data_IF_930985392379
#
_entry.id   IF_930985392379
#
_cell.length_a   1.000
_cell.length_b   1.000
_cell.length_c   1.000
_cell.angle_alpha   90.00
_cell.angle_beta   90.00
_cell.angle_gamma   90.00
#
_symmetry.space_group_name_H-M   'P 1'
#
loop_
_entity.id
_entity.type
_entity.pdbx_description
1 polymer ?
#
# COMPACT_ATOMS: atom_id res chain seq x y z
N UNK A 1 -29.48 15.67 -5.84
CA UNK A 1 -30.08 16.85 -4.70
C UNK A 1 -28.12 16.30 -4.09
N UNK A 2 -27.51 16.61 -4.76
CA UNK A 2 -25.74 16.06 -3.88
C UNK A 2 -25.07 17.52 -3.61
N UNK A 3 -25.28 18.51 -3.84
CA UNK A 3 -24.79 19.61 -3.54
C UNK A 3 -25.17 20.26 -2.14
N UNK A 4 -26.42 20.27 -1.78
CA UNK A 4 -27.28 20.77 -0.98
C UNK A 4 -26.91 19.98 0.31
N UNK A 5 -26.34 18.35 -0.07
CA UNK A 5 -26.17 17.76 1.35
C UNK A 5 -24.52 17.91 1.78
N UNK A 6 -23.87 18.13 0.47
CA UNK A 6 -22.05 18.40 1.20
C UNK A 6 -22.19 19.70 1.44
N UNK A 7 -23.08 20.43 1.21
CA UNK A 7 -23.35 22.01 1.94
C UNK A 7 -23.26 21.50 3.42
N UNK A 8 -24.49 21.14 4.04
CA UNK A 8 -25.29 20.62 5.05
C UNK A 8 -24.28 19.98 5.51
N UNK A 9 -24.10 18.39 5.42
CA UNK A 9 -22.66 18.01 5.90
C UNK A 9 -21.50 18.50 6.17
N UNK A 10 -21.38 19.69 5.96
CA UNK A 10 -19.68 20.48 6.29
C UNK A 10 -18.89 19.85 4.97
N UNK A 11 -18.94 19.23 4.26
CA UNK A 11 -17.80 18.98 3.23
C UNK A 11 -16.54 19.63 2.95
N UNK A 12 -15.44 19.01 3.89
CA UNK A 12 -14.30 19.57 3.12
C UNK A 12 -13.49 19.44 2.37
N UNK A 13 -13.31 17.74 1.93
CA UNK A 13 -12.63 17.25 0.76
C UNK A 13 -13.67 16.20 0.54
N UNK A 14 -13.57 15.67 -0.98
CA UNK A 14 -14.18 14.41 -1.76
C UNK A 14 -13.30 13.95 -2.22
N UNK A 15 -12.93 12.33 -2.10
CA UNK A 15 -12.14 11.20 -2.44
C UNK A 15 -12.67 10.68 -3.55
N UNK A 16 -12.88 10.18 -4.63
CA UNK A 16 -13.18 9.60 -5.55
C UNK A 16 -12.39 8.44 -5.68
N UNK A 17 -12.47 7.03 -5.26
CA UNK A 17 -10.84 6.03 -5.12
C UNK A 17 -11.87 5.25 -6.53
N UNK A 18 -10.51 4.04 -6.94
CA UNK A 18 -11.03 3.61 -7.63
C UNK A 18 -11.43 4.48 -9.42
N UNK A 19 -10.82 5.21 -9.47
CA UNK A 19 -11.02 6.41 -10.69
C UNK A 19 -10.46 5.95 -11.63
N UNK A 20 -9.52 4.88 -11.79
CA UNK A 20 -9.33 4.27 -13.06
C UNK A 20 -10.27 2.99 -14.02
N UNK A 21 -11.29 2.83 -12.81
CA UNK A 21 -12.58 1.80 -13.33
C UNK A 21 -13.30 2.70 -14.83
N UNK A 22 -12.85 3.97 -15.09
CA UNK A 22 -13.34 4.33 -16.04
C UNK A 22 -12.85 4.52 -17.49
N UNK A 23 -11.19 3.71 -16.99
CA UNK A 23 -10.64 2.98 -18.31
C UNK A 23 -11.27 2.13 -18.86
N UNK A 24 -11.86 1.34 -18.04
CA UNK A 24 -12.28 -0.54 -18.44
C UNK A 24 -13.54 0.27 -19.93
N UNK A 25 -13.13 -0.78 -20.80
CA UNK A 25 -13.93 -0.79 -21.97
C UNK A 25 -15.60 -0.51 -21.64
N UNK A 26 -16.34 -1.39 -20.87
CA UNK A 26 -17.82 -1.24 -20.28
C UNK A 26 -18.25 0.46 -20.21
N UNK A 27 -17.09 0.93 -19.02
CA UNK A 27 -17.37 2.45 -19.13
C UNK A 27 -16.73 3.42 -20.31
N UNK A 28 -16.57 3.49 -21.47
CA UNK A 28 -16.18 3.79 -22.33
C UNK A 28 -17.38 4.72 -23.02
N UNK A 29 -18.59 4.53 -23.12
CA UNK A 29 -19.74 5.34 -23.68
C UNK A 29 -20.40 6.44 -22.48
N UNK A 30 -19.70 6.10 -20.69
CA UNK A 30 -20.28 6.94 -20.05
C UNK A 30 -19.04 7.59 -19.42
N UNK A 31 -17.58 7.81 -19.93
CA UNK A 31 -16.29 8.15 -19.10
C UNK A 31 -16.19 9.33 -19.30
N UNK A 32 -16.98 10.14 -20.60
CA UNK A 32 -16.41 11.86 -20.41
C UNK A 32 -17.75 12.42 -20.28
N UNK A 33 -18.80 12.22 -20.18
CA UNK A 33 -19.92 12.63 -19.28
C UNK A 33 -19.83 12.43 -17.88
N UNK A 34 -19.01 10.98 -17.14
CA UNK A 34 -18.63 11.16 -16.21
C UNK A 34 -17.20 12.07 -15.72
N UNK A 35 -16.14 12.57 -16.20
CA UNK A 35 -15.58 13.10 -16.46
C UNK A 35 -15.90 14.73 -16.42
N UNK A 36 -16.76 15.21 -17.26
CA UNK A 36 -17.26 16.36 -17.07
C UNK A 36 -18.27 16.65 -16.40
N UNK A 37 -18.92 15.48 -15.75
CA UNK A 37 -19.85 16.05 -14.29
C UNK A 37 -18.44 16.14 -13.01
N UNK A 38 -17.73 15.22 -12.87
CA UNK A 38 -16.39 15.47 -11.57
C UNK A 38 -16.00 17.29 -12.05
N UNK A 39 -15.76 17.79 -13.11
CA UNK A 39 -15.58 19.12 -13.21
C UNK A 39 -16.50 19.92 -12.98
N UNK A 40 -17.56 20.03 -13.01
CA UNK A 40 -18.81 20.47 -13.04
C UNK A 40 -18.86 20.47 -11.59
N UNK A 41 -18.98 19.63 -10.81
CA UNK A 41 -18.97 19.02 -9.77
C UNK A 41 -17.81 19.91 -8.28
N UNK A 42 -16.36 19.52 -9.01
CA UNK A 42 -15.66 20.94 -8.51
C UNK A 42 -15.77 22.01 -8.62
N UNK A 43 -16.39 22.46 -9.57
CA UNK A 43 -16.75 23.98 -9.93
C UNK A 43 -17.92 24.83 -8.96
N UNK A 44 -19.24 23.51 -8.85
CA UNK A 44 -20.33 23.84 -8.33
C UNK A 44 -20.08 23.85 -6.71
N UNK A 45 -19.48 22.83 -6.58
CA UNK A 45 -19.64 22.36 -4.95
C UNK A 45 -18.46 23.91 -4.55
N UNK A 46 -17.58 24.04 -4.86
CA UNK A 46 -16.10 24.70 -4.01
C UNK A 46 -15.17 23.62 -3.57
N UNK A 47 -15.62 22.23 -3.64
CA UNK A 47 -15.15 21.73 -2.54
C UNK A 47 -13.86 20.90 -3.17
N UNK A 48 -12.57 20.82 -2.54
CA UNK A 48 -11.40 19.99 -3.11
C UNK A 48 -11.57 18.22 -3.25
N UNK A 49 -11.46 18.87 -4.51
CA UNK A 49 -12.11 16.90 -4.85
C UNK A 49 -10.17 16.11 -5.21
N UNK A 50 -10.17 15.12 -4.59
CA UNK A 50 -9.05 14.06 -5.07
C UNK A 50 -9.39 13.42 -5.64
N UNK A 51 -8.73 12.62 -6.47
CA UNK A 51 -8.95 11.91 -7.83
C UNK A 51 -8.06 10.86 -7.35
N UNK A 52 -8.54 9.26 -6.89
CA UNK A 52 -7.72 8.28 -6.00
C UNK A 52 -7.89 6.98 -7.51
N UNK A 53 -6.47 6.13 -7.20
CA UNK A 53 -6.73 4.93 -8.01
C UNK A 53 -4.86 4.22 -8.77
N UNK A 54 -4.97 3.36 -9.28
CA UNK A 54 -4.00 2.74 -9.73
C UNK A 54 -3.07 3.84 -10.88
N UNK A 55 -1.74 3.45 -10.92
CA UNK A 55 -0.83 3.89 -11.89
C UNK A 55 -1.65 4.30 -13.23
N UNK A 56 -2.74 3.70 -13.83
CA UNK A 56 -3.54 3.36 -14.87
C UNK A 56 -4.32 5.06 -14.83
N UNK A 57 -4.97 5.10 -13.54
CA UNK A 57 -5.52 6.66 -14.02
C UNK A 57 -4.62 7.74 -14.57
N UNK A 58 -3.32 7.73 -14.97
CA UNK A 58 -2.56 8.56 -15.51
C UNK A 58 -2.82 9.09 -16.93
N UNK A 59 -3.65 7.60 -17.71
CA UNK A 59 -3.93 7.59 -19.05
C UNK A 59 -5.64 8.41 -18.90
N UNK A 60 -6.00 8.64 -18.00
CA UNK A 60 -7.27 9.82 -17.98
C UNK A 60 -6.54 10.89 -18.21
N UNK A 61 -5.60 11.40 -17.91
CA UNK A 61 -5.00 13.08 -17.72
C UNK A 61 -4.84 13.21 -19.10
N UNK A 62 -4.55 12.27 -20.37
CA UNK A 62 -4.20 12.67 -21.55
C UNK A 62 -4.85 14.06 -22.04
N UNK A 63 -6.13 14.19 -21.82
CA UNK A 63 -7.15 15.07 -22.08
C UNK A 63 -6.64 16.41 -21.03
N UNK A 64 -6.43 17.56 -22.04
CA UNK A 64 -5.92 19.29 -21.64
C UNK A 64 -6.81 19.42 -20.72
N UNK A 65 -8.56 19.85 -21.13
CA UNK A 65 -9.19 20.54 -20.00
C UNK A 65 -9.12 19.65 -18.71
N UNK A 66 -9.29 18.33 -18.81
CA UNK A 66 -9.01 17.46 -17.23
C UNK A 66 -8.11 17.52 -16.87
N UNK A 67 -7.12 17.32 -17.53
CA UNK A 67 -5.27 17.57 -16.41
C UNK A 67 -5.76 18.63 -15.60
N UNK A 68 -5.83 20.18 -16.85
CA UNK A 68 -5.63 21.25 -15.72
C UNK A 68 -6.79 21.56 -14.83
N UNK A 69 -7.82 20.58 -14.43
CA UNK A 69 -8.10 20.67 -13.16
C UNK A 69 -7.73 19.88 -12.08
N UNK A 70 -6.91 18.76 -12.31
CA UNK A 70 -6.50 18.02 -11.29
C UNK A 70 -4.85 18.00 -12.03
N UNK A 71 -3.89 19.27 -11.99
CA UNK A 71 -3.03 19.30 -12.63
C UNK A 71 -1.61 18.96 -11.19
N UNK A 72 -2.27 18.72 -10.07
CA UNK A 72 -1.54 18.05 -8.46
C UNK A 72 -1.33 16.29 -8.70
N UNK A 73 -0.19 15.48 -8.77
CA UNK A 73 -0.57 14.50 -9.00
C UNK A 73 0.14 14.11 -7.83
N UNK A 74 0.14 13.32 -7.05
CA UNK A 74 0.79 12.47 -5.72
C UNK A 74 1.00 10.84 -6.03
N UNK A 75 2.11 10.58 -5.93
CA UNK A 75 2.44 9.01 -6.52
C UNK A 75 2.54 8.26 -4.81
N UNK A 76 1.88 7.49 -4.97
CA UNK A 76 1.82 6.41 -3.39
C UNK A 76 3.03 5.33 -4.22
N UNK A 77 4.45 5.21 -3.31
CA UNK A 77 5.05 4.48 -3.87
C UNK A 77 5.34 3.20 -2.97
N UNK A 78 5.64 2.18 -3.34
CA UNK A 78 6.18 1.05 -2.14
C UNK A 78 6.84 1.52 -1.26
N UNK A 79 7.32 1.45 0.30
CA UNK A 79 8.28 1.67 0.58
C UNK A 79 9.49 0.84 0.20
N UNK A 80 10.59 1.36 0.46
CA UNK A 80 11.73 0.95 0.24
C UNK A 80 12.45 0.58 1.28
N UNK A 81 13.37 -0.81 1.34
CA UNK A 81 14.42 -0.87 2.41
C UNK A 81 15.33 -0.11 2.91
N UNK A 82 15.88 0.25 4.18
CA UNK A 82 16.68 0.78 4.65
C UNK A 82 16.77 0.65 5.74
N UNK A 83 18.38 0.11 6.54
CA UNK A 83 18.71 -0.86 7.97
C UNK A 83 18.03 0.97 8.75
N UNK A 84 18.20 2.03 8.38
CA UNK A 84 17.90 3.42 9.45
C UNK A 84 16.78 3.28 10.16
N UNK A 85 16.98 3.68 11.49
CA UNK A 85 16.03 3.80 11.89
C UNK A 85 14.84 4.94 11.77
N UNK A 86 15.29 5.93 10.83
CA UNK A 86 14.38 6.74 10.50
C UNK A 86 14.00 6.76 8.88
N UNK A 87 14.35 5.62 8.52
CA UNK A 87 13.14 5.34 7.24
C UNK A 87 11.96 5.11 7.25
N UNK A 88 11.00 5.62 6.46
CA UNK A 88 9.57 5.51 6.40
C UNK A 88 9.08 4.27 6.57
N UNK A 89 9.84 3.08 6.12
CA UNK A 89 9.27 1.67 6.18
C UNK A 89 9.51 1.91 8.13
N UNK A 90 10.37 1.68 8.59
CA UNK A 90 10.63 1.47 10.02
C UNK A 90 9.74 2.23 10.89
N UNK A 91 9.28 4.12 10.71
CA UNK A 91 8.72 4.23 11.31
C UNK A 91 7.38 4.40 11.06
N UNK A 92 6.62 3.62 9.45
CA UNK A 92 5.82 3.15 9.80
C UNK A 92 5.50 1.37 10.58
N UNK A 93 6.23 0.91 10.55
CA UNK A 93 6.15 -0.33 11.64
C UNK A 93 5.88 -0.13 12.61
N UNK A 94 6.69 1.24 13.49
CA UNK A 94 7.18 1.87 14.92
C UNK A 94 5.69 2.41 14.91
N UNK A 95 5.05 3.14 14.37
CA UNK A 95 3.71 3.49 14.63
C UNK A 95 2.54 2.68 14.60
N UNK A 96 2.35 1.85 14.00
CA UNK A 96 1.33 0.65 14.19
C UNK A 96 1.72 -0.20 15.01
N UNK A 97 2.94 -0.92 15.55
CA UNK A 97 3.30 -1.49 16.51
C UNK A 97 2.84 -0.60 17.71
N UNK A 98 2.72 0.14 17.58
CA UNK A 98 2.48 1.49 19.36
C UNK A 98 1.20 1.07 19.23
N UNK A 99 -0.01 1.60 18.33
CA UNK A 99 -1.12 1.35 18.50
C UNK A 99 -1.33 -0.14 18.63
N UNK A 100 -1.07 -1.29 17.59
CA UNK A 100 -1.25 -2.54 17.89
C UNK A 100 -0.82 -3.04 19.32
N UNK A 101 0.12 -2.78 20.20
CA UNK A 101 0.32 -2.89 21.67
C UNK A 101 -0.65 -2.03 22.51
N UNK A 102 -1.32 -1.10 22.44
CA UNK A 102 -1.96 0.15 23.06
C UNK A 102 -3.27 -0.90 23.34
N UNK A 103 -4.05 -1.47 21.94
CA UNK A 103 -4.90 -1.72 21.48
C UNK A 103 -4.83 -3.40 21.99
N UNK A 104 -4.16 -3.80 22.32
CA UNK A 104 -4.10 -5.51 22.12
C UNK A 104 -3.72 -5.73 23.70
N UNK A 105 -3.21 -4.75 24.38
CA UNK A 105 -2.53 -4.91 25.29
C UNK A 105 -1.45 -5.90 25.93
N UNK A 106 -0.52 -6.11 24.64
CA UNK A 106 0.89 -7.22 24.32
C UNK A 106 1.74 -7.26 25.64
N UNK A 107 2.01 -8.04 25.77
CA UNK A 107 3.19 -8.12 26.94
C UNK A 107 4.41 -8.53 25.83
N UNK A 108 5.75 -8.22 26.12
CA UNK A 108 7.14 -8.99 25.60
C UNK A 108 7.66 -7.84 24.65
N UNK A 109 8.60 -8.17 24.09
CA UNK A 109 9.78 -7.61 23.82
C UNK A 109 10.28 -7.86 22.24
N UNK A 110 9.22 -8.03 21.45
CA UNK A 110 9.95 -8.35 19.97
C UNK A 110 8.37 -7.28 19.16
N UNK A 111 9.24 -6.17 18.74
CA UNK A 111 8.10 -5.26 17.87
C UNK A 111 8.25 -5.55 16.84
N UNK A 112 7.64 -4.65 15.91
CA UNK A 112 7.61 -4.59 14.43
C UNK A 112 8.66 -4.35 13.64
N UNK A 113 8.95 -3.02 14.33
CA UNK A 113 10.34 -2.30 13.91
C UNK A 113 11.72 -2.92 13.94
N UNK A 114 11.92 -4.31 14.92
CA UNK A 114 13.05 -5.21 15.07
C UNK A 114 13.44 -5.57 14.09
N UNK A 115 14.64 -5.82 13.62
CA UNK A 115 15.63 -6.31 12.86
C UNK A 115 14.44 -8.23 12.56
N UNK A 116 14.56 -8.51 13.19
CA UNK A 116 14.13 -9.91 13.03
C UNK A 116 12.69 -9.87 12.54
N UNK A 117 11.99 -8.86 12.56
CA UNK A 117 10.66 -8.69 12.35
C UNK A 117 10.37 -8.03 10.91
N UNK A 118 11.18 -6.61 11.02
CA UNK A 118 11.00 -5.58 9.88
C UNK A 118 11.55 -6.38 8.48
N UNK A 119 12.96 -7.18 8.53
CA UNK A 119 13.71 -7.54 7.57
C UNK A 119 12.64 -8.59 6.36
N UNK A 120 12.69 -9.48 7.76
CA UNK A 120 11.35 -10.81 6.63
C UNK A 120 10.12 -10.27 6.21
N UNK A 121 9.62 -9.57 6.96
CA UNK A 121 8.62 -8.83 6.83
C UNK A 121 8.52 -7.93 5.33
N UNK A 122 9.94 -7.33 4.71
CA UNK A 122 9.83 -6.82 3.79
C UNK A 122 10.33 -7.74 3.01
N UNK A 123 10.83 -9.07 3.02
CA UNK A 123 11.33 -9.63 1.88
C UNK A 123 9.62 -10.16 1.79
N UNK A 124 8.81 -10.09 2.44
CA UNK A 124 7.72 -10.86 2.06
C UNK A 124 6.98 -9.52 1.57
N UNK A 125 6.96 -8.58 1.41
CA UNK A 125 5.97 -7.70 0.64
C UNK A 125 6.41 -7.04 -0.27
N UNK A 126 7.55 -6.35 -0.15
CA UNK A 126 8.60 -5.70 -0.71
C UNK A 126 8.41 -4.20 -0.60
N UNK A 127 7.69 -4.20 0.38
CA UNK A 127 7.54 -2.56 1.21
C UNK A 127 5.67 -2.11 0.73
N UNK A 128 5.23 -3.25 -0.10
CA UNK A 128 4.11 -3.36 -0.54
C UNK A 128 2.81 -3.45 1.20
N UNK A 129 2.57 -1.95 1.73
CA UNK A 129 1.65 -1.61 2.68
C UNK A 129 0.69 -2.51 2.59
N UNK A 130 -0.17 -3.25 1.67
CA UNK A 130 -1.31 -4.43 1.73
C UNK A 130 -0.66 -5.44 2.27
N UNK A 131 0.38 -6.38 1.65
CA UNK A 131 1.11 -7.38 1.65
C UNK A 131 1.48 -7.12 3.28
N UNK A 132 1.83 -6.19 4.02
CA UNK A 132 2.25 -5.58 5.29
C UNK A 132 1.34 -5.85 6.26
N UNK A 133 0.24 -5.22 6.01
CA UNK A 133 -0.89 -5.60 6.85
C UNK A 133 -1.43 -7.07 6.87
N UNK A 134 -1.59 -7.65 5.68
CA UNK A 134 -1.94 -8.58 5.87
C UNK A 134 -1.12 -9.51 6.62
N UNK A 135 -0.26 -9.77 6.39
CA UNK A 135 0.96 -10.35 7.28
C UNK A 135 0.94 -9.98 8.91
N UNK A 136 1.22 -8.95 9.19
CA UNK A 136 0.77 -8.43 10.48
C UNK A 136 -0.58 -8.85 11.36
N UNK A 137 -1.69 -8.54 10.64
CA UNK A 137 -2.82 -9.06 11.10
C UNK A 137 -3.41 -10.77 11.01
N UNK A 138 -2.65 -11.44 10.12
CA UNK A 138 -2.55 -13.25 10.50
C UNK A 138 -2.27 -13.39 11.32
N UNK A 139 -0.36 -12.46 11.79
CA UNK A 139 0.25 -12.90 12.92
C UNK A 139 -0.18 -12.94 13.91
N UNK A 140 -0.69 -11.19 14.11
CA UNK A 140 -1.78 -10.82 15.07
C UNK A 140 -2.97 -11.85 15.65
N UNK A 141 -3.44 -12.41 14.45
CA UNK A 141 -5.14 -13.35 14.54
C UNK A 141 -4.40 -14.59 15.24
N UNK A 142 -3.56 -15.06 15.02
CA UNK A 142 -2.53 -15.95 15.08
C UNK A 142 -2.78 -16.14 17.48
N UNK A 143 -1.93 -14.80 17.39
CA UNK A 143 -1.39 -14.84 18.52
C UNK A 143 -2.59 -14.41 19.66
N UNK A 144 -3.63 -13.79 18.77
CA UNK A 144 -4.57 -13.49 20.19
C UNK A 144 -5.89 -15.07 20.22
N UNK A 145 -5.48 -15.73 18.99
CA UNK A 145 -6.59 -17.45 19.24
C UNK A 145 -5.82 -18.17 20.16
N UNK A 146 -4.64 -17.90 21.32
CA UNK A 146 -4.05 -18.58 22.26
C UNK A 146 -4.63 -18.38 23.38
N UNK A 147 -5.84 -17.91 23.42
CA UNK A 147 -6.26 -17.38 24.49
C UNK A 147 -5.75 -17.36 26.06
N UNK A 148 -4.54 -16.38 25.89
CA UNK A 148 -3.84 -16.07 26.41
C UNK A 148 -4.07 -14.38 27.31
N UNK A 149 -4.05 -14.70 28.89
CA UNK A 149 -4.24 -13.25 29.43
C UNK A 149 -3.68 -12.50 29.11
N UNK A 150 -2.30 -12.34 28.97
CA UNK A 150 -1.55 -11.35 28.38
C UNK A 150 -0.55 -11.81 26.93
N UNK A 151 -1.26 -11.77 26.06
CA UNK A 151 -0.89 -11.87 24.61
C UNK A 151 0.33 -11.76 23.97
N UNK A 152 1.57 -12.35 23.59
CA UNK A 152 2.83 -11.99 23.28
C UNK A 152 3.28 -12.41 22.25
N UNK A 153 3.32 -11.29 21.04
CA UNK A 153 3.27 -11.46 19.71
C UNK A 153 4.97 -12.05 19.43
N UNK A 154 4.88 -13.01 18.40
CA UNK A 154 6.13 -13.70 18.93
C UNK A 154 6.47 -13.96 16.76
N UNK A 155 7.66 -13.65 16.84
CA UNK A 155 8.18 -14.17 15.63
C UNK A 155 7.59 -15.84 14.86
N UNK A 156 7.02 -16.44 15.69
CA UNK A 156 6.38 -17.78 15.28
C UNK A 156 5.23 -17.60 14.83
N UNK A 157 4.85 -16.43 15.11
CA UNK A 157 2.90 -16.27 14.76
C UNK A 157 3.54 -15.38 12.71
N UNK A 158 4.35 -15.23 12.60
CA UNK A 158 4.58 -14.73 11.27
C UNK A 158 5.14 -15.81 10.43
N UNK A 159 5.73 -16.35 10.68
CA UNK A 159 5.87 -18.02 10.56
C UNK A 159 4.89 -18.83 9.67
N UNK A 160 3.83 -18.26 11.40
CA UNK A 160 2.53 -19.37 10.76
C UNK A 160 1.88 -18.29 10.19
N UNK A 161 1.74 -17.23 10.03
CA UNK A 161 0.76 -16.47 9.16
C UNK A 161 1.16 -16.51 7.61
N UNK A 162 2.66 -16.39 7.02
CA UNK A 162 3.31 -16.82 6.05
C UNK A 162 2.96 -18.05 5.33
N UNK A 163 2.37 -18.99 6.09
CA UNK A 163 1.68 -20.54 5.98
C UNK A 163 0.77 -20.57 5.16
N UNK A 164 -0.49 -19.30 5.48
CA UNK A 164 -1.57 -19.40 5.29
C UNK A 164 -1.62 -18.50 3.88
N UNK A 165 -1.01 -17.10 3.86
CA UNK A 165 -0.86 -16.09 2.54
C UNK A 165 -0.34 -16.48 1.30
N UNK A 166 -0.85 -16.13 0.02
CA UNK A 166 -0.06 -16.21 -0.85
C UNK A 166 0.33 -14.30 -1.15
N UNK A 167 1.62 -14.86 -1.45
CA UNK A 167 2.85 -13.78 -1.31
C UNK A 167 3.37 -13.53 -2.44
N UNK A 168 2.83 -12.86 -3.28
CA UNK A 168 3.38 -12.77 -5.18
C UNK A 168 4.72 -11.75 -5.30
N UNK A 169 4.74 -11.38 -4.15
CA UNK A 169 5.48 -10.25 -3.96
C UNK A 169 7.26 -10.66 -3.23
N UNK A 170 6.88 -12.42 -3.00
CA UNK A 170 7.82 -12.46 -2.04
C UNK A 170 9.14 -12.82 -2.39
N UNK A 171 10.28 -12.30 -2.06
CA UNK A 171 11.99 -12.17 -2.32
C UNK A 171 12.15 -13.27 -2.22
N UNK A 172 11.76 -14.64 -1.47
CA UNK A 172 12.30 -15.81 -0.65
C UNK A 172 11.77 -16.66 -1.95
N UNK A 173 10.97 -16.81 -2.88
CA UNK A 173 9.91 -17.66 -3.64
C UNK A 173 9.03 -18.35 -3.02
N UNK A 174 9.73 -19.73 -3.04
CA UNK A 174 8.46 -20.65 -2.14
C UNK A 174 8.84 -20.87 -1.13
N UNK A 175 10.03 -20.22 -0.42
CA UNK A 175 10.34 -20.38 1.45
C UNK A 175 9.68 -19.23 1.37
N UNK A 176 9.36 -19.55 2.98
CA UNK A 176 8.78 -18.90 4.28
C UNK A 176 9.87 -17.54 4.27
N UNK A 177 9.58 -16.50 4.28
CA UNK A 177 10.04 -15.35 4.42
C UNK A 177 11.10 -15.10 6.16
N UNK A 178 10.56 -15.54 7.08
CA UNK A 178 10.65 -15.22 8.46
C UNK A 178 11.24 -16.60 8.86
N UNK A 179 11.72 -18.01 8.27
CA UNK A 179 12.50 -18.85 8.25
C UNK A 179 13.98 -18.38 7.45
N UNK A 180 13.98 -18.05 6.77
CA UNK A 180 15.02 -17.30 6.01
C UNK A 180 16.44 -16.74 6.55
N UNK A 181 17.37 -17.01 7.25
CA UNK A 181 18.76 -16.03 7.59
C UNK A 181 18.46 -15.10 7.61
N UNK A 182 18.88 -13.89 8.58
CA UNK A 182 18.77 -12.35 8.35
C UNK A 182 19.63 -12.05 7.17
N UNK A 183 21.33 -12.42 6.75
CA UNK A 183 22.14 -12.60 6.21
C UNK A 183 22.02 -12.64 4.50
N UNK A 184 20.67 -13.98 4.87
CA UNK A 184 20.15 -14.51 2.87
C UNK A 184 19.15 -13.33 2.98
N UNK A 185 18.32 -12.95 3.58
CA UNK A 185 17.30 -11.70 3.59
C UNK A 185 18.10 -10.26 3.06
N UNK A 186 19.05 -9.87 3.85
CA UNK A 186 19.57 -8.85 3.30
C UNK A 186 20.05 -8.81 1.51
N UNK A 187 20.82 -10.05 1.26
CA UNK A 187 21.27 -10.15 0.03
C UNK A 187 20.23 -10.03 -1.12
N UNK A 188 18.71 -10.92 -0.55
CA UNK A 188 17.65 -10.86 -1.77
C UNK A 188 17.12 -9.09 -1.43
N UNK A 189 17.18 -8.44 -1.08
CA UNK A 189 16.79 -6.90 -0.61
C UNK A 189 17.95 -6.56 -1.81
N UNK A 190 18.86 -6.38 -1.40
CA UNK A 190 19.98 -5.91 -2.36
C UNK A 190 19.95 -6.05 -3.92
N UNK A 191 19.79 -7.50 -4.09
CA UNK A 191 19.81 -7.96 -5.72
C UNK A 191 18.21 -7.37 -5.83
N UNK A 192 17.24 -7.53 -5.03
CA UNK A 192 16.01 -6.96 -5.87
C UNK A 192 15.96 -5.04 -6.14
N UNK A 193 16.83 -4.75 -5.14
CA UNK A 193 16.73 -2.93 -5.27
C UNK A 193 17.52 -2.77 -6.71
N UNK A 194 19.09 -3.40 -6.58
CA UNK A 194 20.07 -3.01 -7.93
C UNK A 194 19.02 -3.31 -9.14
N UNK A 195 18.25 -4.80 -8.91
CA UNK A 195 17.04 -5.37 -10.65
C UNK A 195 16.44 -4.10 -10.84
N UNK A 196 15.91 -3.47 -9.69
CA UNK A 196 15.20 -2.58 -9.60
C UNK A 196 15.60 -0.97 -10.38
N UNK A 197 16.85 -0.53 -9.94
CA UNK A 197 17.62 0.72 -10.62
C UNK A 197 17.98 0.36 -11.82
N UNK A 198 18.64 -1.00 -12.02
CA UNK A 198 18.53 -1.08 -13.59
C UNK A 198 17.86 -1.31 -14.48
N UNK A 199 16.37 -1.47 -13.76
CA UNK A 199 15.02 -1.34 -15.17
C UNK A 199 14.58 -0.13 -14.85
N UNK A 200 14.64 1.13 -13.40
CA UNK A 200 14.62 2.11 -13.53
C UNK A 200 15.83 2.95 -14.89
N UNK A 201 16.56 2.70 -14.74
CA UNK A 201 17.55 3.37 -15.67
C UNK A 201 17.60 2.63 -17.87
N UNK A 202 16.70 1.43 -17.56
CA UNK A 202 16.98 1.14 -18.98
C UNK A 202 15.07 0.64 -18.78
N UNK A 203 14.36 1.34 -19.16
CA UNK A 203 12.71 1.14 -19.28
C UNK A 203 12.46 0.68 -20.84
N UNK A 204 12.15 -0.38 -20.42
CA UNK A 204 11.73 -1.74 -21.69
C UNK A 204 10.49 -0.94 -22.38
N UNK A 205 10.33 -0.62 -23.67
CA UNK A 205 9.31 0.04 -24.34
C UNK A 205 8.22 -0.69 -24.22
N UNK A 206 6.93 0.13 -23.98
CA UNK A 206 5.69 -0.26 -23.95
C UNK A 206 5.56 -0.90 -24.92
N UNK A 207 4.85 -2.36 -25.38
CA UNK A 207 4.43 -2.51 -26.35
C UNK A 207 3.05 -1.79 -26.86
N UNK A 208 3.19 -1.27 -27.74
CA UNK A 208 1.69 -0.77 -28.33
C UNK A 208 0.83 -1.89 -28.35
N UNK A 209 -0.76 -1.62 -28.07
CA UNK A 209 -1.65 -2.48 -28.24
C UNK A 209 -1.80 -2.86 -29.31
N UNK A 210 -1.49 -3.58 -29.96
CA UNK A 210 -2.33 -4.16 -31.67
C UNK A 210 -3.65 -4.55 -31.60
#
# INVERSE_FOLDING_TARGET
MLIPRLKTCKVRVLIFDEIQRLLRPDAEKTRDGTLDWLVALLTLSHIPIILSGTEKCSDLFNDAPFARRFCYVANLEYFKYNDSNTSDFHLTLQGLDKELYRLANFSGEEHLHDVSIKLPLYVASTGNLEYVRQIIYEAVSICLGRETSTPTLRRADFVDACRSLLLPLNLAKSANPFTVPLSKSLSLIEKYEDEKAYLRSHPVPRRKPT
#
